data_IF_291022411766
#
_entry.id   IF_291022411766
#
_cell.length_a   1.000
_cell.length_b   1.000
_cell.length_c   1.000
_cell.angle_alpha   90.00
_cell.angle_beta   90.00
_cell.angle_gamma   90.00
#
_symmetry.space_group_name_H-M   'P 1'
#
loop_
_entity.id
_entity.type
_entity.pdbx_description
1 polymer ?
#
# COMPACT_ATOMS: atom_id res chain seq x y z
N UNK A 1 1.88 -46.41 -29.33
CA UNK A 1 2.75 -45.92 -30.78
C UNK A 1 1.51 -44.70 -31.27
N UNK A 2 2.42 -43.74 -31.54
CA UNK A 2 1.90 -42.42 -32.53
C UNK A 2 1.73 -41.52 -31.42
N UNK A 3 2.50 -40.43 -31.64
CA UNK A 3 3.59 -39.88 -32.65
C UNK A 3 3.92 -38.23 -31.69
N UNK A 4 5.02 -38.13 -32.29
CA UNK A 4 6.00 -36.44 -32.02
C UNK A 4 5.80 -36.11 -33.14
N UNK A 5 5.56 -34.41 -33.28
CA UNK A 5 5.67 -33.65 -33.80
C UNK A 5 6.35 -32.12 -33.03
N UNK A 6 7.62 -32.33 -33.31
CA UNK A 6 8.70 -30.54 -33.21
C UNK A 6 7.91 -29.62 -34.04
N UNK A 7 7.87 -28.90 -33.72
CA UNK A 7 7.66 -27.42 -34.45
C UNK A 7 8.51 -25.90 -34.34
N UNK A 8 9.81 -25.98 -33.86
CA UNK A 8 10.53 -24.89 -34.38
C UNK A 8 10.68 -24.28 -35.34
N UNK A 9 10.36 -23.20 -35.16
CA UNK A 9 11.29 -21.83 -36.39
C UNK A 9 10.51 -20.45 -35.77
N UNK A 10 11.07 -19.54 -36.35
CA UNK A 10 11.08 -18.20 -36.78
C UNK A 10 11.66 -17.09 -35.99
N UNK A 11 13.09 -16.89 -36.13
CA UNK A 11 13.66 -15.58 -36.37
C UNK A 11 12.96 -14.46 -37.23
N UNK A 12 12.69 -13.12 -36.39
CA UNK A 12 12.13 -11.77 -37.41
C UNK A 12 12.80 -10.50 -35.90
N UNK A 13 13.92 -10.74 -36.67
CA UNK A 13 15.07 -9.11 -36.43
C UNK A 13 14.23 -7.92 -37.28
N UNK A 14 14.32 -6.72 -36.91
CA UNK A 14 14.03 -5.21 -36.89
C UNK A 14 13.20 -4.48 -36.26
N UNK A 15 13.75 -3.23 -35.21
CA UNK A 15 14.47 -2.53 -35.11
C UNK A 15 13.91 -0.82 -35.60
N UNK A 16 13.77 -0.08 -34.47
CA UNK A 16 13.61 1.07 -34.22
C UNK A 16 12.16 1.88 -34.43
N UNK A 17 11.88 2.64 -33.43
CA UNK A 17 11.32 4.21 -33.64
C UNK A 17 11.66 4.46 -32.36
N UNK A 18 12.74 5.62 -32.65
CA UNK A 18 12.82 6.62 -31.32
C UNK A 18 11.74 7.83 -30.71
N UNK A 19 11.71 7.47 -29.38
CA UNK A 19 11.04 9.00 -29.12
C UNK A 19 11.30 9.72 -27.77
N UNK A 20 12.32 10.11 -28.05
CA UNK A 20 12.59 11.25 -27.00
C UNK A 20 11.85 12.05 -26.74
N UNK A 21 11.14 12.06 -25.76
CA UNK A 21 10.22 13.08 -25.25
C UNK A 21 10.37 14.06 -23.50
N UNK A 22 10.94 15.15 -24.34
CA UNK A 22 11.84 16.16 -23.28
C UNK A 22 10.22 16.36 -22.26
N UNK A 23 10.47 15.97 -21.80
CA UNK A 23 9.73 16.61 -20.55
C UNK A 23 10.35 17.42 -19.50
N UNK A 24 10.43 19.05 -20.05
CA UNK A 24 10.53 19.95 -19.16
C UNK A 24 10.10 20.10 -17.67
N UNK A 25 11.31 19.95 -16.63
CA UNK A 25 10.80 20.22 -14.91
C UNK A 25 10.77 21.64 -15.10
N UNK A 26 9.41 21.90 -14.63
CA UNK A 26 9.22 23.37 -13.97
C UNK A 26 10.35 23.43 -12.73
N UNK A 27 11.26 23.86 -13.09
CA UNK A 27 12.74 24.69 -11.97
C UNK A 27 11.33 25.93 -11.53
N UNK A 28 10.64 25.68 -10.18
CA UNK A 28 10.83 27.10 -9.90
C UNK A 28 11.69 27.93 -8.73
N UNK A 29 12.17 28.70 -9.04
CA UNK A 29 13.43 29.65 -8.70
C UNK A 29 12.32 30.49 -7.44
N UNK A 30 12.03 30.30 -6.16
CA UNK A 30 12.40 31.50 -5.18
C UNK A 30 12.83 32.30 -5.87
N UNK A 31 13.09 33.52 -6.59
CA UNK A 31 13.88 34.62 -5.98
C UNK A 31 13.18 36.10 -4.54
N UNK A 32 14.39 35.48 -4.26
CA UNK A 32 14.39 36.03 -2.48
C UNK A 32 14.94 37.93 -2.93
N UNK A 33 13.65 38.85 -3.31
CA UNK A 33 13.67 40.28 -3.18
C UNK A 33 12.70 40.91 -3.04
N UNK A 34 12.35 41.96 -2.18
CA UNK A 34 11.34 42.70 -1.92
C UNK A 34 11.20 43.81 -3.13
N UNK A 35 10.11 44.68 -3.37
CA UNK A 35 9.67 45.51 -4.12
C UNK A 35 8.25 45.62 -3.97
N UNK A 36 7.72 46.58 -3.15
CA UNK A 36 6.09 46.83 -3.19
C UNK A 36 6.12 47.16 -4.17
N UNK A 37 4.80 46.52 -4.62
CA UNK A 37 3.81 47.62 -5.95
C UNK A 37 2.37 47.29 -5.05
N UNK A 38 2.08 48.73 -5.20
CA UNK A 38 0.90 49.32 -4.58
C UNK A 38 -0.57 48.86 -5.21
N UNK A 39 -1.88 49.29 -4.97
CA UNK A 39 -3.43 48.78 -5.08
C UNK A 39 -3.81 48.88 -6.17
N UNK A 40 -4.29 48.06 -6.63
CA UNK A 40 -5.79 47.93 -7.57
C UNK A 40 -6.57 46.98 -7.46
N UNK A 41 -8.09 46.83 -6.71
CA UNK A 41 -8.89 45.55 -6.71
C UNK A 41 -9.32 45.09 -7.93
N UNK A 42 -8.81 44.15 -8.23
CA UNK A 42 -9.58 42.94 -9.27
C UNK A 42 -10.73 41.99 -8.55
N UNK A 43 -11.54 41.66 -9.72
CA UNK A 43 -12.72 40.91 -8.84
C UNK A 43 -12.59 39.15 -8.66
N UNK A 44 -12.21 39.07 -7.51
CA UNK A 44 -12.55 37.45 -7.07
C UNK A 44 -12.14 36.06 -7.62
N UNK A 45 -10.85 36.17 -7.29
CA UNK A 45 -10.12 34.52 -7.53
C UNK A 45 -10.37 34.51 -6.32
N UNK A 46 -11.66 33.14 -5.82
CA UNK A 46 -11.63 32.84 -4.97
C UNK A 46 -10.64 31.78 -4.13
N UNK A 47 -9.28 32.07 -4.30
CA UNK A 47 -8.16 31.52 -3.64
C UNK A 47 -8.40 30.38 -2.49
N UNK A 48 -9.59 29.49 -3.10
CA UNK A 48 -9.33 28.06 -1.90
C UNK A 48 -7.74 27.80 -1.38
N UNK A 49 -7.43 28.00 -0.27
CA UNK A 49 -6.35 27.57 0.42
C UNK A 49 -5.74 26.22 -0.01
N UNK A 50 -4.78 26.11 -0.65
CA UNK A 50 -4.25 24.40 -0.20
C UNK A 50 -4.20 24.78 1.00
N UNK A 51 -4.31 23.21 1.31
CA UNK A 51 -4.53 23.09 2.90
C UNK A 51 -3.31 23.17 3.48
N UNK A 52 -2.28 24.16 4.28
CA UNK A 52 -1.80 24.04 4.54
C UNK A 52 -1.20 23.35 5.51
N UNK A 53 0.19 23.38 6.15
CA UNK A 53 0.46 21.77 6.47
C UNK A 53 0.34 22.55 8.23
N UNK A 54 -0.07 23.53 8.31
CA UNK A 54 -0.38 23.85 9.97
C UNK A 54 -1.68 23.16 10.61
N UNK A 55 -2.25 22.94 9.61
CA UNK A 55 -3.71 22.05 10.48
C UNK A 55 -3.62 20.17 10.59
N UNK A 56 -2.59 19.62 10.56
CA UNK A 56 -2.24 18.21 10.51
C UNK A 56 -2.52 17.63 12.07
N UNK A 57 -4.01 17.08 12.73
CA UNK A 57 -3.71 16.35 13.79
C UNK A 57 -2.39 15.75 14.11
N UNK A 58 -1.87 15.77 15.33
CA UNK A 58 -0.17 15.48 15.55
C UNK A 58 -0.30 13.83 15.76
N UNK A 59 -1.69 13.70 16.48
CA UNK A 59 -2.39 12.45 16.43
C UNK A 59 -2.31 11.31 15.21
N UNK A 60 -3.35 12.24 14.10
CA UNK A 60 -3.63 11.22 12.94
C UNK A 60 -1.61 11.42 12.55
N UNK A 61 -0.54 12.28 12.66
CA UNK A 61 0.46 12.48 11.77
C UNK A 61 1.04 11.03 12.30
N UNK A 62 0.89 11.00 13.93
CA UNK A 62 1.63 9.55 14.50
C UNK A 62 1.05 8.23 14.03
N UNK A 63 -0.11 8.01 14.03
CA UNK A 63 -0.92 7.24 13.80
C UNK A 63 -0.45 6.07 12.57
N UNK A 64 -0.99 7.58 11.40
CA UNK A 64 -0.60 7.02 10.00
C UNK A 64 0.64 7.01 9.74
N UNK A 65 1.85 7.17 9.94
CA UNK A 65 3.31 7.24 10.50
C UNK A 65 3.61 5.38 10.50
N UNK A 66 3.09 5.01 11.72
CA UNK A 66 3.17 4.01 12.52
C UNK A 66 2.30 3.17 11.32
N UNK A 67 1.28 3.10 10.92
CA UNK A 67 0.77 2.32 10.38
C UNK A 67 1.30 2.26 9.00
N UNK A 68 1.61 2.95 8.73
CA UNK A 68 2.32 3.19 7.20
C UNK A 68 3.29 2.32 7.37
N UNK A 69 4.60 2.31 8.25
CA UNK A 69 5.27 1.25 8.73
C UNK A 69 5.17 -0.30 8.62
N UNK A 70 3.61 -0.44 9.31
CA UNK A 70 2.88 -1.55 9.94
C UNK A 70 2.67 -2.17 8.45
N UNK A 71 2.34 -1.54 7.56
CA UNK A 71 2.20 -1.85 6.08
C UNK A 71 2.84 -2.67 5.59
N UNK A 72 4.33 -1.49 5.62
CA UNK A 72 5.61 -1.84 4.69
C UNK A 72 6.14 -3.41 5.48
N UNK A 73 6.06 -3.45 6.55
CA UNK A 73 6.16 -4.45 7.33
C UNK A 73 5.71 -5.73 6.71
N UNK A 74 4.63 -5.26 6.73
CA UNK A 74 3.48 -6.97 6.57
C UNK A 74 3.17 -7.28 5.42
N UNK A 75 3.69 -6.55 4.35
CA UNK A 75 4.03 -6.72 2.52
C UNK A 75 4.98 -7.35 2.61
N UNK A 76 6.30 -6.69 3.26
CA UNK A 76 7.62 -7.25 2.52
C UNK A 76 8.02 -8.36 3.37
N UNK A 77 6.95 -8.93 4.60
CA UNK A 77 7.49 -10.55 5.14
C UNK A 77 6.25 -11.18 4.79
N UNK A 78 5.10 -10.92 3.65
CA UNK A 78 3.91 -11.40 3.53
C UNK A 78 5.03 -11.60 1.73
N UNK A 79 5.20 -10.85 1.07
CA UNK A 79 5.56 -11.26 -0.37
C UNK A 79 5.89 -12.94 -0.54
N UNK A 80 7.02 -13.30 0.36
CA UNK A 80 7.20 -14.95 -0.24
C UNK A 80 6.45 -15.90 0.12
N UNK A 81 5.46 -15.53 1.21
CA UNK A 81 4.29 -16.67 1.14
C UNK A 81 3.52 -16.28 -0.43
N UNK A 82 2.65 -15.01 -0.57
CA UNK A 82 2.08 -14.84 -1.76
C UNK A 82 2.96 -15.19 -2.92
N UNK A 83 4.30 -14.99 -2.90
CA UNK A 83 4.81 -15.75 -4.41
C UNK A 83 4.53 -16.96 -4.04
N UNK A 84 4.96 -17.97 -3.36
CA UNK A 84 5.33 -19.30 -3.27
C UNK A 84 3.78 -19.97 -3.29
N UNK A 85 2.63 -19.26 -3.15
CA UNK A 85 1.38 -19.76 -3.54
C UNK A 85 0.29 -19.26 -4.73
N UNK A 86 0.61 -18.42 -5.20
CA UNK A 86 0.41 -17.16 -6.62
C UNK A 86 0.11 -18.58 -7.51
N UNK A 87 -1.77 -18.33 -8.10
CA UNK A 87 -2.01 -19.28 -9.13
C UNK A 87 -2.62 -20.53 -8.51
N UNK A 88 -2.74 -21.06 -7.35
CA UNK A 88 -2.49 -22.24 -6.56
C UNK A 88 -4.22 -22.08 -5.87
N UNK A 89 -4.86 -23.27 -6.12
CA UNK A 89 -6.12 -23.05 -5.17
C UNK A 89 -5.92 -24.05 -3.93
N UNK A 90 -5.21 -24.51 -3.81
CA UNK A 90 -4.73 -25.22 -2.49
C UNK A 90 -2.99 -25.34 -2.19
N UNK A 91 -2.15 -24.38 -1.64
CA UNK A 91 -0.69 -24.60 -1.56
C UNK A 91 -0.04 -25.66 -0.77
N UNK A 92 0.64 -26.21 -1.59
CA UNK A 92 1.51 -27.60 -1.17
C UNK A 92 2.21 -27.30 0.17
N UNK A 93 1.95 -27.37 1.49
CA UNK A 93 2.34 -26.99 2.54
C UNK A 93 3.26 -28.13 2.83
N UNK A 94 3.74 -28.97 1.87
CA UNK A 94 4.88 -29.86 2.61
C UNK A 94 6.34 -29.66 1.78
N UNK A 95 5.85 -28.46 0.39
CA UNK A 95 6.90 -27.63 0.05
C UNK A 95 7.82 -27.18 1.34
N UNK A 96 8.95 -27.04 1.11
CA UNK A 96 9.37 -26.51 2.21
C UNK A 96 9.51 -25.04 2.20
N UNK A 97 9.45 -24.42 0.79
CA UNK A 97 9.49 -23.04 0.53
C UNK A 97 7.96 -22.25 1.20
N UNK A 98 6.88 -23.04 0.36
CA UNK A 98 5.43 -22.70 1.28
C UNK A 98 5.53 -22.47 3.15
N UNK A 99 5.80 -23.87 3.36
CA UNK A 99 6.02 -24.08 4.87
C UNK A 99 7.03 -22.94 5.75
N UNK A 100 8.14 -22.85 5.12
CA UNK A 100 9.02 -21.44 5.67
C UNK A 100 8.93 -20.15 5.51
N UNK A 101 7.95 -19.34 4.01
CA UNK A 101 7.20 -18.83 4.10
C UNK A 101 6.05 -18.57 4.97
N UNK A 102 5.47 -19.16 5.01
CA UNK A 102 4.09 -19.33 5.76
C UNK A 102 4.32 -18.94 7.21
N UNK A 103 5.48 -19.47 7.85
CA UNK A 103 5.97 -19.45 8.98
C UNK A 103 6.55 -17.90 9.28
N UNK A 104 7.08 -17.10 8.15
CA UNK A 104 7.88 -15.73 8.28
C UNK A 104 6.12 -15.14 7.94
N UNK A 105 5.36 -15.15 7.07
CA UNK A 105 4.56 -14.51 7.05
C UNK A 105 3.46 -14.59 8.06
N UNK A 106 2.93 -15.69 8.48
CA UNK A 106 2.51 -15.39 9.92
C UNK A 106 2.75 -15.02 11.03
N UNK A 107 4.52 -14.93 11.21
CA UNK A 107 4.50 -14.11 12.29
C UNK A 107 4.63 -12.74 12.12
N UNK A 108 5.15 -12.34 11.24
CA UNK A 108 5.01 -10.78 10.90
C UNK A 108 4.08 -10.28 10.70
N UNK A 109 2.66 -11.19 10.43
CA UNK A 109 1.33 -10.77 10.10
C UNK A 109 0.94 -10.28 11.85
N UNK A 110 1.46 -11.26 12.91
CA UNK A 110 0.53 -11.03 14.21
C UNK A 110 1.24 -9.87 14.98
N UNK A 111 3.12 -9.75 14.32
CA UNK A 111 2.93 -8.31 15.05
C UNK A 111 2.29 -7.09 14.69
N UNK A 112 2.40 -7.65 13.06
CA UNK A 112 1.52 -6.55 12.06
C UNK A 112 0.41 -5.61 12.41
N UNK A 113 -0.82 -6.74 13.00
CA UNK A 113 -1.70 -6.99 13.83
C UNK A 113 -2.09 -6.10 15.19
N UNK A 114 -0.83 -6.60 15.68
CA UNK A 114 -0.49 -5.64 17.04
C UNK A 114 -0.67 -4.24 17.05
N UNK A 115 0.66 -4.16 15.67
CA UNK A 115 1.05 -2.79 15.68
C UNK A 115 0.16 -1.95 15.40
N UNK A 116 -1.15 -2.36 13.88
CA UNK A 116 -2.15 -1.98 13.70
C UNK A 116 -3.14 -1.26 14.74
N UNK A 117 -3.47 -2.34 15.68
CA UNK A 117 -4.44 -1.89 16.49
C UNK A 117 -3.72 -0.60 18.01
N UNK A 118 -2.41 -1.01 17.77
CA UNK A 118 -1.77 0.01 18.93
C UNK A 118 -1.73 1.50 18.18
N UNK A 119 -1.81 1.76 16.57
CA UNK A 119 -1.97 3.07 15.81
C UNK A 119 -2.94 3.61 15.88
N UNK A 120 -3.92 2.46 15.56
CA UNK A 120 -5.76 2.98 15.54
C UNK A 120 -5.67 3.34 16.93
N UNK A 121 -5.41 3.01 18.21
CA UNK A 121 -5.14 3.59 19.36
C UNK A 121 -4.58 4.39 20.01
N UNK A 122 -4.24 5.59 19.19
CA UNK A 122 -2.92 6.39 19.31
C UNK A 122 -4.24 7.86 20.25
N UNK A 123 -3.78 8.15 21.50
CA UNK A 123 -5.09 9.43 22.12
C UNK A 123 -5.21 10.42 20.97
N UNK A 124 -6.15 11.17 20.90
CA UNK A 124 -6.90 11.92 20.18
C UNK A 124 -6.86 11.76 18.94
N UNK A 125 -6.84 10.59 18.04
CA UNK A 125 -7.02 10.15 16.81
C UNK A 125 -8.32 9.78 16.46
N UNK A 126 -8.61 9.95 15.27
CA UNK A 126 -9.84 10.92 14.76
C UNK A 126 -10.56 9.21 14.43
N UNK A 127 -11.72 8.63 14.66
CA UNK A 127 -12.53 7.46 14.50
C UNK A 127 -12.36 7.28 13.05
N UNK A 128 -12.32 7.98 12.38
CA UNK A 128 -12.43 7.52 10.97
C UNK A 128 -11.44 7.39 10.43
N UNK A 129 -9.75 7.85 11.06
CA UNK A 129 -8.63 6.98 10.69
C UNK A 129 -8.83 5.79 11.73
N UNK A 130 -9.08 6.07 12.40
CA UNK A 130 -8.95 4.87 13.64
C UNK A 130 -9.27 3.72 13.17
N UNK A 131 -10.35 3.44 12.63
CA UNK A 131 -11.44 2.29 12.19
C UNK A 131 -11.07 1.76 10.89
N UNK A 132 -10.40 1.90 9.98
CA UNK A 132 -10.08 1.30 8.84
C UNK A 132 -8.80 0.76 9.57
N UNK A 133 -7.87 1.20 10.06
CA UNK A 133 -6.83 0.70 10.98
C UNK A 133 -7.19 -0.58 11.64
N UNK A 134 -7.79 -0.42 12.83
CA UNK A 134 -8.69 -1.52 13.44
C UNK A 134 -9.12 -2.84 12.36
N UNK A 135 -9.98 -2.45 11.47
CA UNK A 135 -10.74 -3.03 10.38
C UNK A 135 -9.24 -3.79 9.86
N UNK A 136 -8.60 -3.46 9.42
CA UNK A 136 -7.28 -4.12 9.08
C UNK A 136 -6.75 -4.78 10.07
N UNK A 137 -6.56 -5.01 11.38
CA UNK A 137 -5.88 -5.62 12.75
C UNK A 137 -6.46 -6.93 12.55
N UNK A 138 -8.00 -6.67 12.21
CA UNK A 138 -8.95 -7.62 12.35
C UNK A 138 -8.90 -8.71 11.37
N UNK A 139 -8.68 -8.20 10.32
CA UNK A 139 -8.82 -8.95 9.13
C UNK A 139 -7.28 -9.68 8.62
N UNK A 140 -6.35 -9.09 8.88
CA UNK A 140 -5.29 -9.60 9.65
C UNK A 140 -4.89 -10.46 10.25
N UNK A 141 -5.40 -10.73 11.60
CA UNK A 141 -6.38 -11.56 12.26
C UNK A 141 -7.17 -12.88 11.83
N UNK A 142 -7.74 -12.68 10.59
CA UNK A 142 -8.37 -13.56 10.37
C UNK A 142 -7.76 -14.21 9.26
N UNK A 143 -6.72 -13.46 8.56
CA UNK A 143 -5.66 -13.59 7.25
C UNK A 143 -4.82 -14.95 8.06
N UNK A 144 -4.57 -14.67 9.65
CA UNK A 144 -3.86 -15.45 10.26
C UNK A 144 -4.34 -17.11 10.61
N UNK A 145 -5.32 -16.78 10.74
CA UNK A 145 -6.51 -18.02 11.18
C UNK A 145 -6.11 -18.93 10.20
N UNK A 146 -6.64 -18.54 8.27
CA UNK A 146 -6.72 -19.08 7.19
C UNK A 146 -5.87 -19.71 6.81
N UNK A 147 -4.23 -19.43 7.10
CA UNK A 147 -3.05 -19.52 6.89
C UNK A 147 -2.37 -20.74 7.85
N UNK A 148 -3.39 -20.43 8.81
CA UNK A 148 -3.00 -21.76 10.23
C UNK A 148 -3.32 -22.78 10.43
N UNK A 149 -5.13 -23.00 9.44
CA UNK A 149 -5.70 -23.76 9.25
C UNK A 149 -5.80 -24.61 7.94
N UNK A 150 -4.43 -24.40 7.20
CA UNK A 150 -3.87 -24.33 5.66
C UNK A 150 -5.14 -24.60 4.74
N UNK A 151 -6.48 -23.35 4.66
CA UNK A 151 -6.78 -22.90 3.89
C UNK A 151 -6.81 -22.51 2.91
N UNK A 152 -6.76 -22.67 1.66
CA UNK A 152 -6.00 -21.92 0.59
C UNK A 152 -7.04 -21.44 -0.44
N UNK A 153 -7.11 -21.11 -1.41
CA UNK A 153 -8.12 -20.65 -3.04
C UNK A 153 -8.86 -19.43 -2.57
N UNK A 154 -9.76 -19.59 -3.19
CA UNK A 154 -11.00 -18.14 -3.09
C UNK A 154 -11.08 -17.59 -1.17
N UNK A 155 -10.85 -18.46 -0.24
CA UNK A 155 -11.09 -18.24 0.99
C UNK A 155 -10.00 -17.15 1.40
N UNK A 156 -8.14 -17.32 1.05
CA UNK A 156 -7.34 -16.85 1.23
C UNK A 156 -7.11 -15.50 0.40
N UNK A 157 -7.68 -15.50 -0.62
CA UNK A 157 -7.99 -14.33 -1.49
C UNK A 157 -8.65 -13.17 -1.18
N UNK A 158 -10.10 -13.98 -1.16
CA UNK A 158 -11.19 -12.81 -0.50
C UNK A 158 -10.42 -12.34 1.05
N UNK A 159 -9.80 -12.54 2.04
CA UNK A 159 -9.37 -12.64 2.94
C UNK A 159 -8.39 -11.29 2.77
N UNK A 160 -7.69 -11.50 1.87
CA UNK A 160 -6.50 -10.88 1.27
C UNK A 160 -6.79 -9.33 0.50
N UNK A 161 -7.53 -10.07 -0.04
CA UNK A 161 -8.65 -8.14 -1.17
C UNK A 161 -9.26 -7.51 0.01
N UNK A 162 -10.04 -8.05 1.20
CA UNK A 162 -10.50 -7.09 2.32
C UNK A 162 -9.31 -6.61 3.27
N UNK A 163 -8.53 -7.09 3.33
CA UNK A 163 -7.00 -6.53 3.99
C UNK A 163 -6.30 -5.78 3.36
N UNK A 164 -6.41 -5.34 1.79
CA UNK A 164 -6.03 -4.61 0.78
C UNK A 164 -7.30 -3.06 0.85
N UNK A 165 -8.47 -3.74 0.93
CA UNK A 165 -9.33 -2.68 0.74
C UNK A 165 -9.13 -1.61 2.66
N UNK A 166 -9.36 -2.55 3.51
CA UNK A 166 -8.52 -1.69 4.62
C UNK A 166 -7.65 -1.13 4.56
N UNK A 167 -6.48 -1.57 3.86
CA UNK A 167 -5.12 -0.81 4.03
C UNK A 167 -5.19 0.44 3.39
N UNK A 168 -6.34 0.27 1.66
CA UNK A 168 -6.83 1.35 1.15
C UNK A 168 -7.42 2.39 1.63
N UNK A 169 -8.23 2.27 2.76
CA UNK A 169 -9.44 2.81 3.62
C UNK A 169 -8.60 3.63 4.39
N UNK A 170 -7.51 2.86 4.86
CA UNK A 170 -6.71 3.75 6.47
C UNK A 170 -5.61 4.59 5.71
N UNK A 171 -5.42 4.76 4.34
CA UNK A 171 -3.99 5.62 3.96
C UNK A 171 -5.23 6.66 3.15
N UNK A 172 -5.96 6.18 2.53
CA UNK A 172 -7.17 7.37 2.44
C UNK A 172 -7.36 8.09 3.50
N UNK A 173 -7.97 8.03 4.92
CA UNK A 173 -8.55 8.33 5.72
C UNK A 173 -6.73 9.36 6.39
N UNK A 174 -5.77 8.90 5.92
CA UNK A 174 -4.72 9.49 6.57
C UNK A 174 -4.68 10.91 5.56
N UNK A 175 -4.63 10.73 4.32
CA UNK A 175 -4.56 11.66 2.90
C UNK A 175 -5.29 12.81 3.22
N UNK A 176 -6.26 12.00 3.85
CA UNK A 176 -7.34 12.96 4.14
C UNK A 176 -7.00 14.15 5.32
N UNK A 177 -6.29 13.51 6.39
CA UNK A 177 -5.95 14.30 7.43
C UNK A 177 -4.58 15.14 7.21
N UNK A 178 -4.29 15.24 6.18
CA UNK A 178 -3.13 16.16 5.52
C UNK A 178 -1.95 15.39 5.90
N UNK A 179 -1.95 14.04 6.55
CA UNK A 179 -0.79 13.07 6.72
C UNK A 179 -0.26 12.73 5.55
N UNK A 180 1.00 12.76 5.05
CA UNK A 180 2.11 12.13 3.84
C UNK A 180 2.68 11.27 5.06
N UNK A 181 2.83 9.91 4.88
CA UNK A 181 3.57 8.74 5.03
C UNK A 181 4.21 8.15 4.18
#
# INVERSE_FOLDING_TARGET
>A
MRSSHVCERGLAASLIAFGIGLAVVPTASADPNDAEQTDTPAPGMVTVPAPTSDNVNPAAAVACKQFATTLNFAATNYSGFADATEGTDLPDYRDPTVRNSNVTARTALREAAAAAMTAAATPGLQPEIAAPMRAWSVDATKLLLIMGLRRGGDTLDNVATELNNDAYNAQTACAAAGTHA
#
